data_IF_555376989499
#
_entry.id   IF_555376989499
#
_cell.length_a   1.000
_cell.length_b   1.000
_cell.length_c   1.000
_cell.angle_alpha   90.00
_cell.angle_beta   90.00
_cell.angle_gamma   90.00
#
_symmetry.space_group_name_H-M   'P 1'
#
loop_
_entity.id
_entity.type
_entity.pdbx_description
1 polymer ?
#
# COMPACT_ATOMS: atom_id res chain seq x y z
N UNK A 1 -17.27 22.41 -26.10
CA UNK A 1 -16.66 22.13 -25.17
C UNK A 1 -16.55 20.75 -24.37
N UNK A 2 -15.61 19.80 -24.98
CA UNK A 2 -15.62 18.87 -24.22
C UNK A 2 -14.52 18.37 -22.75
N UNK A 3 -15.57 18.23 -22.01
CA UNK A 3 -14.65 18.65 -20.63
C UNK A 3 -13.93 17.18 -20.59
N UNK A 4 -12.66 16.75 -20.50
CA UNK A 4 -12.29 15.23 -20.10
C UNK A 4 -12.50 14.89 -18.93
N UNK A 5 -13.44 14.19 -18.17
CA UNK A 5 -13.02 14.25 -16.86
C UNK A 5 -11.84 12.80 -16.20
N UNK A 6 -11.27 13.63 -15.18
CA UNK A 6 -10.78 13.25 -14.77
C UNK A 6 -10.95 11.75 -14.55
N UNK A 7 -10.14 11.19 -14.99
CA UNK A 7 -9.73 9.78 -14.29
C UNK A 7 -9.03 9.72 -12.89
N UNK A 8 -10.20 9.42 -11.72
CA UNK A 8 -9.93 9.81 -10.27
C UNK A 8 -10.52 8.47 -9.54
N UNK A 9 -11.03 7.17 -10.40
CA UNK A 9 -10.70 5.70 -9.64
C UNK A 9 -9.66 5.12 -10.25
N UNK A 10 -9.06 5.13 -9.32
CA UNK A 10 -7.73 3.97 -10.00
C UNK A 10 -8.08 3.44 -8.90
N UNK A 11 -8.67 1.69 -9.56
CA UNK A 11 -9.13 0.77 -9.00
C UNK A 11 -7.84 -0.06 -8.80
N UNK A 12 -8.27 -0.45 -7.26
CA UNK A 12 -7.28 -1.08 -6.16
C UNK A 12 -6.68 -1.98 -7.19
N UNK A 13 -5.52 -2.13 -7.57
CA UNK A 13 -4.57 -3.35 -7.86
C UNK A 13 -4.43 -3.86 -6.69
N UNK A 14 -4.31 -5.28 -6.90
CA UNK A 14 -4.00 -6.48 -5.88
C UNK A 14 -2.40 -6.04 -5.68
N UNK A 15 -2.14 -5.79 -4.53
CA UNK A 15 -0.77 -6.11 -4.26
C UNK A 15 -0.06 -7.75 -4.60
N UNK A 16 0.18 -7.62 -5.99
CA UNK A 16 0.71 -9.19 -6.26
C UNK A 16 1.85 -8.57 -7.13
N UNK A 17 2.63 -7.27 -7.15
CA UNK A 17 4.16 -7.62 -7.58
C UNK A 17 4.54 -6.36 -6.50
N UNK A 18 6.04 -6.68 -6.92
CA UNK A 18 6.91 -5.44 -6.03
C UNK A 18 6.42 -4.05 -6.81
N UNK A 19 6.09 -3.92 -7.51
CA UNK A 19 5.79 -2.30 -7.84
C UNK A 19 4.45 -1.99 -7.29
N UNK A 20 3.55 -2.75 -7.18
CA UNK A 20 2.39 -1.96 -6.82
C UNK A 20 2.56 -2.24 -4.85
N UNK A 21 3.44 -2.75 -4.72
CA UNK A 21 4.11 -2.61 -3.25
C UNK A 21 4.81 -1.67 -2.89
N UNK A 22 5.59 -1.00 -3.67
CA UNK A 22 6.23 0.29 -3.81
C UNK A 22 5.43 1.44 -4.16
N UNK A 23 4.58 1.14 -5.18
CA UNK A 23 3.66 2.56 -5.23
C UNK A 23 2.51 2.48 -3.74
N UNK A 24 2.75 1.48 -2.89
CA UNK A 24 2.31 2.08 -1.41
C UNK A 24 3.19 2.93 -1.05
N UNK A 25 4.57 2.45 -0.37
CA UNK A 25 5.52 3.27 -0.39
C UNK A 25 5.23 4.80 -0.70
N UNK A 26 4.92 5.31 -1.97
CA UNK A 26 4.98 6.49 -2.67
C UNK A 26 3.62 6.89 -2.12
N UNK A 27 2.65 6.54 -2.37
CA UNK A 27 1.18 6.80 -1.80
C UNK A 27 1.43 7.50 -0.51
N UNK A 28 1.88 6.40 1.14
CA UNK A 28 2.02 6.67 2.29
C UNK A 28 2.52 7.73 2.39
N UNK A 29 4.19 7.91 1.81
CA UNK A 29 4.59 9.14 1.82
C UNK A 29 3.79 10.63 1.09
N UNK A 30 3.18 10.31 0.59
CA UNK A 30 2.39 11.44 -0.33
C UNK A 30 1.19 12.14 0.62
N UNK A 31 0.80 10.84 1.76
CA UNK A 31 -0.74 11.06 2.29
C UNK A 31 0.07 12.08 3.81
N UNK A 32 1.23 11.35 4.03
CA UNK A 32 1.93 11.98 5.58
C UNK A 32 2.47 13.19 5.33
N UNK A 33 3.10 14.00 4.13
CA UNK A 33 2.93 15.19 3.94
C UNK A 33 2.00 15.48 3.57
N UNK A 34 0.68 15.40 3.05
CA UNK A 34 -0.40 15.99 3.16
C UNK A 34 -1.26 16.18 4.39
N UNK A 35 -0.31 15.33 5.25
CA UNK A 35 -1.00 15.03 6.75
C UNK A 35 -2.44 14.64 6.90
N UNK A 36 -2.85 13.87 5.79
CA UNK A 36 -3.66 12.78 5.83
C UNK A 36 -3.48 11.23 6.85
N UNK A 37 -2.43 11.16 7.06
CA UNK A 37 -2.02 9.88 7.84
C UNK A 37 -0.93 10.26 9.49
N UNK A 38 -0.79 9.75 10.05
CA UNK A 38 -0.06 10.27 11.53
C UNK A 38 1.37 9.99 10.80
N UNK A 39 2.40 10.09 11.36
CA UNK A 39 3.77 9.66 10.99
C UNK A 39 4.04 8.21 11.39
N UNK A 40 3.40 7.89 13.00
CA UNK A 40 3.38 6.46 13.46
C UNK A 40 2.88 5.29 12.06
N UNK A 41 1.47 5.91 11.48
CA UNK A 41 0.99 5.31 10.69
C UNK A 41 1.80 5.11 9.52
N UNK A 42 2.04 6.15 8.89
CA UNK A 42 2.90 6.01 7.93
C UNK A 42 4.53 4.95 7.84
N UNK A 43 5.38 5.45 9.50
CA UNK A 43 6.37 4.37 9.79
C UNK A 43 5.86 3.15 9.85
N UNK A 44 4.74 2.43 10.53
CA UNK A 44 4.24 1.26 9.89
C UNK A 44 3.67 0.83 8.93
N UNK A 45 3.60 1.50 7.60
CA UNK A 45 3.24 1.03 6.44
C UNK A 45 4.27 0.83 5.86
N UNK A 46 5.81 2.08 6.11
CA UNK A 46 6.89 1.63 5.38
C UNK A 46 7.62 0.28 6.17
N UNK A 47 7.77 0.16 7.63
CA UNK A 47 8.02 -1.44 7.37
C UNK A 47 7.65 -2.17 7.16
N UNK A 48 6.11 -2.60 6.88
CA UNK A 48 5.28 -3.46 6.28
C UNK A 48 5.60 -3.69 4.73
N UNK A 49 5.59 -2.95 4.32
CA UNK A 49 6.66 -2.81 2.62
C UNK A 49 7.57 -3.19 2.54
N UNK A 50 8.90 -2.63 3.80
CA UNK A 50 10.35 -3.14 3.75
C UNK A 50 10.20 -4.56 3.67
N UNK A 51 9.22 -5.26 4.74
CA UNK A 51 9.58 -6.49 4.79
C UNK A 51 8.79 -7.30 3.60
N UNK A 52 7.90 -7.07 3.16
CA UNK A 52 7.13 -7.32 1.74
C UNK A 52 8.03 -7.50 0.99
N UNK A 53 9.15 -6.46 0.29
CA UNK A 53 9.88 -6.39 -0.69
C UNK A 53 11.07 -7.40 -0.42
N UNK A 54 11.23 -7.62 0.64
CA UNK A 54 12.38 -8.78 1.34
C UNK A 54 12.11 -9.80 0.98
N UNK A 55 10.42 -9.88 1.15
CA UNK A 55 10.16 -11.45 1.09
C UNK A 55 9.95 -11.76 -0.54
N UNK A 56 10.02 -10.76 -1.09
CA UNK A 56 9.76 -10.96 -2.65
C UNK A 56 11.06 -11.71 -2.87
N UNK A 57 12.34 -11.19 -2.37
CA UNK A 57 13.66 -11.74 -2.88
C UNK A 57 14.09 -13.00 -2.62
N UNK A 58 13.44 -13.38 -1.26
CA UNK A 58 13.74 -14.73 -0.69
C UNK A 58 12.77 -15.60 -1.50
N UNK A 59 11.17 -14.90 -1.76
CA UNK A 59 10.45 -16.17 -2.49
C UNK A 59 11.22 -16.57 -3.95
N UNK A 60 12.21 -15.24 -4.51
CA UNK A 60 12.85 -15.86 -5.49
C UNK A 60 13.84 -17.43 -5.70
N UNK A 61 14.40 -16.78 -4.61
CA UNK A 61 15.47 -17.99 -4.04
C UNK A 61 14.48 -19.40 -3.31
N UNK A 62 13.55 -18.99 -2.95
CA UNK A 62 12.62 -20.59 -2.35
C UNK A 62 11.31 -20.02 -2.18
N UNK A 63 10.44 -20.39 -3.58
CA UNK A 63 9.20 -20.60 -3.85
C UNK A 63 8.33 -21.22 -2.59
N UNK A 64 9.03 -21.91 -1.41
CA UNK A 64 8.02 -22.32 -0.58
C UNK A 64 7.24 -21.61 0.28
N UNK A 65 7.92 -20.03 0.09
CA UNK A 65 7.76 -18.93 0.96
C UNK A 65 6.70 -18.16 0.14
N UNK A 66 6.13 -18.48 -1.03
CA UNK A 66 4.77 -17.93 -1.46
C UNK A 66 3.61 -17.71 -0.43
N UNK A 67 3.43 -18.73 0.78
CA UNK A 67 2.40 -18.56 1.39
C UNK A 67 2.56 -17.48 2.56
N UNK A 68 3.75 -16.99 3.07
CA UNK A 68 4.32 -16.42 3.65
C UNK A 68 4.39 -15.09 2.92
N UNK A 69 4.83 -14.62 2.05
CA UNK A 69 4.76 -13.71 1.14
C UNK A 69 2.87 -12.81 0.96
N UNK A 70 2.18 -13.59 0.67
CA UNK A 70 0.66 -13.66 0.10
C UNK A 70 0.23 -13.23 1.54
N UNK A 71 0.32 -13.96 2.74
CA UNK A 71 -0.22 -13.57 4.21
C UNK A 71 0.53 -12.10 4.33
N UNK A 72 1.71 -11.45 4.33
CA UNK A 72 2.15 -10.34 4.79
C UNK A 72 1.62 -9.49 3.27
N UNK A 73 1.53 -9.73 2.25
CA UNK A 73 0.83 -8.67 1.33
C UNK A 73 -0.90 -8.63 1.33
N UNK A 74 -1.56 -9.43 2.41
CA UNK A 74 -2.44 -9.35 3.00
C UNK A 74 -2.93 -8.53 4.05
N UNK A 75 -1.96 -8.78 4.66
CA UNK A 75 -1.69 -7.77 5.91
C UNK A 75 -1.28 -6.23 5.63
N UNK A 76 -0.70 -5.67 4.64
CA UNK A 76 -0.27 -4.89 3.69
C UNK A 76 -1.57 -3.78 3.69
N UNK A 77 -2.07 -4.38 2.60
CA UNK A 77 -3.94 -4.71 2.07
C UNK A 77 -4.57 -3.94 3.08
N UNK A 78 -4.69 -5.03 4.46
CA UNK A 78 -5.64 -4.79 5.44
C UNK A 78 -5.31 -3.12 6.10
N UNK A 79 -4.21 -2.99 5.70
CA UNK A 79 -3.53 -1.96 6.69
C UNK A 79 -3.79 -0.62 6.07
N UNK A 80 -3.62 -0.48 4.39
CA UNK A 80 -4.60 0.35 3.78
C UNK A 80 -5.54 0.77 3.57
N UNK A 81 -6.23 -0.22 3.75
CA UNK A 81 -8.27 -0.01 3.70
C UNK A 81 -8.44 0.53 4.94
N UNK A 82 -7.54 0.17 6.38
CA UNK A 82 -8.05 1.04 7.32
C UNK A 82 -7.69 2.75 7.56
N UNK A 83 -6.44 2.87 7.04
CA UNK A 83 -5.87 4.48 6.60
C UNK A 83 -7.02 4.59 5.90
N UNK A 84 -7.53 4.45 4.55
CA UNK A 84 -8.19 4.89 3.73
C UNK A 84 -9.94 5.47 4.67
N UNK A 85 -10.67 4.08 5.18
CA UNK A 85 -11.21 4.67 6.11
C UNK A 85 -11.34 5.57 6.72
N UNK A 86 -10.16 5.67 8.18
CA UNK A 86 -10.08 6.89 8.72
C UNK A 86 -9.83 8.05 8.55
N UNK A 87 -9.30 8.06 6.97
CA UNK A 87 -9.65 9.46 6.16
C UNK A 87 -10.65 9.67 5.46
N UNK A 88 -11.41 8.64 5.12
CA UNK A 88 -12.53 9.22 4.69
C UNK A 88 -13.83 9.88 5.76
N UNK A 89 -13.54 9.37 6.94
CA UNK A 89 -14.25 9.77 7.98
C UNK A 89 -14.38 10.96 8.58
N UNK A 90 -13.04 11.43 8.00
CA UNK A 90 -12.17 12.78 8.65
C UNK A 90 -12.38 13.92 7.70
N UNK A 91 -12.85 13.54 6.30
CA UNK A 91 -13.79 14.29 5.24
C UNK A 91 -15.32 14.60 5.05
N UNK A 92 -15.90 14.30 6.28
CA UNK A 92 -16.88 14.08 6.45
C UNK A 92 -17.01 15.09 7.52
#
# INVERSE_FOLDING_TARGET
>A
MRVIQGGGQRKQEPLASRDAVVRVLVEAGADLLLRRISPERAGEIERKVDRVLRLFDQVDAAPMLMPVLQRQLDDLEALMQETREVRRRMRR
#
